data_IF_219832827982
#
_entry.id   IF_219832827982
#
_cell.length_a   1.000
_cell.length_b   1.000
_cell.length_c   1.000
_cell.angle_alpha   90.00
_cell.angle_beta   90.00
_cell.angle_gamma   90.00
#
_symmetry.space_group_name_H-M   'P 1'
#
loop_
_entity.id
_entity.type
_entity.pdbx_description
1 polymer ?
#
# COMPACT_ATOMS: atom_id res chain seq x y z
N UNK A 1 48.49 -41.51 -29.09
CA UNK A 1 48.41 -40.84 -29.96
C UNK A 1 47.28 -40.17 -30.09
N UNK A 2 46.56 -39.14 -29.39
CA UNK A 2 45.52 -38.43 -30.09
C UNK A 2 43.97 -39.44 -29.84
N UNK A 3 43.27 -39.28 -28.76
CA UNK A 3 42.23 -38.00 -28.36
C UNK A 3 40.70 -38.38 -29.06
N UNK A 4 39.81 -38.49 -28.59
CA UNK A 4 38.17 -37.90 -28.47
C UNK A 4 37.58 -38.22 -29.16
N UNK A 5 36.17 -39.08 -28.73
CA UNK A 5 34.92 -38.61 -29.01
C UNK A 5 34.00 -39.31 -28.37
N UNK A 6 33.21 -39.85 -27.03
CA UNK A 6 32.51 -38.97 -26.41
C UNK A 6 31.37 -38.11 -27.24
N UNK A 7 30.30 -39.24 -27.39
CA UNK A 7 28.74 -39.14 -27.70
C UNK A 7 27.80 -40.25 -27.91
N UNK A 8 27.07 -40.47 -26.55
CA UNK A 8 25.91 -40.51 -26.22
C UNK A 8 25.32 -40.34 -25.08
N UNK A 9 24.41 -39.46 -25.18
CA UNK A 9 24.45 -39.03 -23.94
C UNK A 9 23.38 -39.83 -23.17
N UNK A 10 23.51 -40.12 -21.81
CA UNK A 10 22.67 -40.50 -20.27
C UNK A 10 21.56 -40.17 -20.36
N UNK A 11 20.78 -40.82 -20.56
CA UNK A 11 19.48 -40.56 -20.14
C UNK A 11 19.30 -40.85 -18.52
N UNK A 12 19.54 -39.95 -17.86
CA UNK A 12 19.45 -39.29 -16.73
C UNK A 12 19.76 -38.23 -15.87
N UNK A 13 18.98 -37.22 -16.16
CA UNK A 13 18.79 -36.53 -15.50
C UNK A 13 17.17 -35.63 -15.66
N UNK A 14 16.16 -36.78 -15.17
CA UNK A 14 14.77 -36.26 -14.02
C UNK A 14 15.21 -36.25 -13.07
N UNK A 15 14.45 -34.64 -12.24
CA UNK A 15 14.78 -34.58 -11.02
C UNK A 15 15.69 -32.73 -11.19
N UNK A 16 15.07 -32.20 -12.31
CA UNK A 16 14.27 -30.47 -11.71
C UNK A 16 13.40 -30.79 -11.09
N UNK A 17 12.96 -31.06 -9.93
CA UNK A 17 11.57 -30.78 -9.22
C UNK A 17 11.51 -29.50 -9.44
N UNK A 18 10.40 -28.92 -9.91
CA UNK A 18 10.20 -27.58 -10.06
C UNK A 18 9.34 -27.26 -8.52
N UNK A 19 10.14 -26.34 -7.51
CA UNK A 19 9.35 -26.07 -6.19
C UNK A 19 10.18 -24.53 -6.20
N UNK A 20 10.42 -23.49 -6.90
CA UNK A 20 9.76 -22.49 -6.76
C UNK A 20 8.34 -22.03 -5.79
N UNK A 21 8.54 -22.55 -4.27
CA UNK A 21 7.98 -21.47 -3.44
C UNK A 21 8.07 -20.51 -3.17
N UNK A 22 7.29 -19.53 -4.67
CA UNK A 22 7.16 -18.13 -4.08
C UNK A 22 6.79 -18.03 -2.83
N UNK A 23 7.47 -17.54 -1.76
CA UNK A 23 7.21 -17.17 -0.91
C UNK A 23 5.58 -16.50 -0.44
N UNK A 24 4.34 -16.97 -0.35
CA UNK A 24 3.91 -16.05 -0.54
C UNK A 24 3.40 -14.93 0.82
N UNK A 25 4.50 -15.44 1.67
CA UNK A 25 4.25 -14.74 2.77
C UNK A 25 5.24 -13.66 3.36
N UNK A 26 5.65 -13.24 2.31
CA UNK A 26 6.67 -11.59 2.15
C UNK A 26 6.01 -10.67 1.44
N UNK A 27 4.63 -10.71 1.10
CA UNK A 27 3.96 -9.87 0.46
C UNK A 27 3.05 -9.25 1.80
N UNK A 28 2.87 -10.02 3.08
CA UNK A 28 1.88 -10.06 3.80
C UNK A 28 2.87 -8.95 4.84
N UNK A 29 3.90 -8.82 4.74
CA UNK A 29 4.55 -7.87 5.79
C UNK A 29 5.01 -6.84 5.37
N UNK A 30 5.45 -6.42 4.22
CA UNK A 30 5.20 -4.78 3.52
C UNK A 30 4.14 -4.19 3.54
N UNK A 31 3.42 -4.81 3.63
CA UNK A 31 1.66 -4.07 3.71
C UNK A 31 1.47 -3.86 5.05
N UNK A 32 2.42 -4.49 6.33
CA UNK A 32 2.52 -3.90 7.75
C UNK A 32 2.17 -2.80 8.11
N UNK A 33 1.30 -2.23 8.65
CA UNK A 33 1.36 -0.70 9.46
C UNK A 33 1.58 0.01 8.17
N UNK A 34 1.38 0.07 7.23
CA UNK A 34 1.66 0.70 5.77
C UNK A 34 1.00 1.99 5.82
N UNK A 35 -0.04 2.60 6.73
CA UNK A 35 -0.43 3.82 6.46
C UNK A 35 -0.83 4.02 8.02
N UNK A 36 -1.03 5.57 8.55
CA UNK A 36 -1.92 5.85 9.74
C UNK A 36 -3.01 6.32 8.93
N UNK A 37 -4.01 6.68 10.08
CA UNK A 37 -4.59 7.84 9.95
C UNK A 37 -4.01 9.02 10.43
N UNK A 38 -4.66 9.88 9.87
CA UNK A 38 -4.16 11.69 9.94
C UNK A 38 -5.16 11.85 11.11
N UNK A 39 -6.28 12.07 9.88
CA UNK A 39 -7.58 12.75 10.14
C UNK A 39 -8.78 12.65 9.68
N UNK A 40 -10.17 12.26 10.08
CA UNK A 40 -11.35 12.79 9.72
C UNK A 40 -11.98 13.74 9.49
N UNK A 41 -12.23 14.30 8.14
CA UNK A 41 -12.94 15.71 7.47
C UNK A 41 -14.04 15.27 6.83
N UNK A 42 -15.11 16.03 6.44
CA UNK A 42 -16.21 16.06 5.74
C UNK A 42 -16.24 15.76 3.96
N UNK A 43 -14.84 16.16 3.85
CA UNK A 43 -14.53 15.51 2.42
C UNK A 43 -13.77 14.26 2.54
N UNK A 44 -13.51 13.56 3.27
CA UNK A 44 -13.18 12.17 3.92
C UNK A 44 -12.08 12.52 4.61
N UNK A 45 -11.12 11.17 4.49
CA UNK A 45 -10.44 10.70 5.86
C UNK A 45 -8.98 10.88 4.98
N UNK A 46 -8.44 11.67 5.80
CA UNK A 46 -6.66 12.02 5.29
C UNK A 46 -6.31 10.62 6.08
N UNK A 47 -5.14 10.11 5.48
CA UNK A 47 -3.95 8.99 6.13
C UNK A 47 -2.84 9.48 5.12
N UNK A 48 -1.85 9.03 6.19
CA UNK A 48 -0.53 8.76 5.73
C UNK A 48 0.05 7.80 5.19
N UNK A 49 0.71 7.80 4.28
CA UNK A 49 1.28 6.20 3.30
C UNK A 49 2.96 6.69 4.50
N UNK A 50 3.23 5.54 4.82
CA UNK A 50 4.54 5.13 5.77
C UNK A 50 5.28 4.26 4.67
N UNK A 51 5.03 3.40 4.33
CA UNK A 51 6.19 2.61 3.16
C UNK A 51 6.31 2.47 1.91
N UNK A 52 5.28 3.64 1.48
CA UNK A 52 5.45 4.20 -0.16
C UNK A 52 5.16 5.53 -0.28
N UNK A 53 6.00 6.15 -1.07
CA UNK A 53 6.38 7.53 -0.83
C UNK A 53 6.33 8.18 -1.97
N UNK A 54 5.47 7.33 -3.60
CA UNK A 54 5.73 7.87 -4.96
C UNK A 54 3.97 8.57 -4.98
N UNK A 55 3.42 7.82 -4.25
CA UNK A 55 1.66 8.69 -4.54
C UNK A 55 0.92 9.91 -3.59
N UNK A 56 1.73 10.17 -2.44
CA UNK A 56 1.06 10.96 -1.24
C UNK A 56 1.73 12.86 -1.71
N UNK A 57 1.17 13.59 -1.05
CA UNK A 57 1.44 14.90 -1.22
C UNK A 57 1.63 14.98 0.35
N UNK A 58 2.59 16.31 0.56
CA UNK A 58 2.53 16.58 1.89
C UNK A 58 1.77 17.89 2.65
N UNK A 59 0.71 17.47 3.11
CA UNK A 59 -0.42 18.11 3.83
C UNK A 59 -0.35 18.65 4.96
N UNK A 60 -0.51 19.96 5.21
CA UNK A 60 -0.67 20.12 6.79
C UNK A 60 -2.45 20.60 7.55
N UNK A 61 -2.38 20.38 8.27
CA UNK A 61 -4.14 19.99 9.35
C UNK A 61 -3.94 21.78 9.21
N UNK A 62 -5.44 22.00 8.89
CA UNK A 62 -5.65 23.21 8.76
C UNK A 62 -6.67 24.18 9.85
N UNK A 63 -6.79 22.92 10.76
CA UNK A 63 -7.32 22.88 11.55
C UNK A 63 -5.87 23.45 13.25
N UNK A 64 -4.93 23.34 13.28
CA UNK A 64 -4.05 23.40 14.20
C UNK A 64 -3.08 24.43 13.26
N UNK A 65 -2.97 25.43 14.14
CA UNK A 65 -2.44 26.68 13.59
C UNK A 65 -0.63 26.36 14.34
N UNK A 66 0.22 26.65 12.93
CA UNK A 66 1.52 25.79 13.32
C UNK A 66 1.72 24.56 13.55
N UNK A 67 0.46 23.67 13.08
CA UNK A 67 0.31 22.20 12.54
C UNK A 67 1.60 21.67 12.03
N UNK A 68 2.12 20.36 12.37
CA UNK A 68 3.02 20.08 11.66
C UNK A 68 2.83 19.38 10.26
N UNK A 69 3.71 19.72 9.63
CA UNK A 69 3.16 19.23 7.75
C UNK A 69 3.43 17.85 7.77
N UNK A 70 2.58 16.57 7.16
CA UNK A 70 2.57 15.29 7.43
C UNK A 70 3.09 14.94 6.11
N UNK A 71 4.23 14.44 5.43
CA UNK A 71 4.55 13.61 4.50
C UNK A 71 3.51 12.82 4.05
N UNK A 72 3.43 12.63 2.60
CA UNK A 72 2.87 11.69 1.85
C UNK A 72 1.88 10.92 2.28
N UNK A 73 0.95 12.49 2.11
CA UNK A 73 -0.53 11.94 2.56
C UNK A 73 -1.65 11.61 1.31
N UNK A 74 -2.49 10.78 1.37
CA UNK A 74 -3.75 10.74 0.69
C UNK A 74 -5.02 10.66 1.20
N UNK A 75 -6.21 11.29 0.32
CA UNK A 75 -7.35 11.05 1.07
C UNK A 75 -8.22 9.68 0.04
N UNK A 76 -8.96 9.24 1.37
CA UNK A 76 -9.95 8.01 1.42
C UNK A 76 -11.39 8.04 1.82
N UNK A 77 -12.21 7.70 0.94
CA UNK A 77 -13.50 7.46 1.50
C UNK A 77 -14.02 6.35 1.52
N UNK A 78 -13.01 5.45 2.02
CA UNK A 78 -13.85 3.55 2.25
C UNK A 78 -12.81 3.54 3.38
N UNK A 79 -12.42 3.75 4.24
CA UNK A 79 -12.00 3.33 5.48
C UNK A 79 -13.47 3.35 6.41
N UNK A 80 -13.51 2.26 7.25
CA UNK A 80 -14.60 2.36 7.58
C UNK A 80 -14.50 2.53 9.27
N UNK A 81 -15.86 2.85 9.79
CA UNK A 81 -15.90 4.29 11.35
C UNK A 81 -14.90 3.35 12.62
N UNK A 82 -15.35 1.96 12.10
CA UNK A 82 -14.39 1.37 13.17
C UNK A 82 -12.94 1.34 13.17
N UNK A 83 -12.27 1.39 12.09
CA UNK A 83 -11.07 1.89 11.50
C UNK A 83 -10.15 3.02 11.63
N UNK A 84 -11.21 4.48 11.47
CA UNK A 84 -11.23 6.00 11.57
C UNK A 84 -10.82 6.71 13.11
N UNK A 85 -9.87 6.03 13.28
CA UNK A 85 -9.25 6.77 14.95
C UNK A 85 -7.79 7.43 14.77
N UNK A 86 -7.44 8.76 14.69
CA UNK A 86 -6.30 9.47 14.59
C UNK A 86 -5.67 8.65 15.08
N UNK A 87 -4.38 9.22 14.13
CA UNK A 87 -3.09 8.08 14.61
C UNK A 87 -2.92 6.19 14.98
N UNK A 88 -4.37 5.86 14.02
CA UNK A 88 -4.48 4.24 13.86
C UNK A 88 -3.42 3.92 12.98
N UNK A 89 -2.39 3.04 13.45
CA UNK A 89 -1.95 2.70 11.82
C UNK A 89 -2.75 1.58 11.39
N UNK A 90 -2.66 1.74 10.04
CA UNK A 90 -3.17 0.51 9.63
C UNK A 90 -2.33 -0.23 8.37
N UNK A 91 -2.71 -1.76 8.11
CA UNK A 91 -2.45 -2.38 6.98
C UNK A 91 -3.36 -2.62 5.88
N UNK A 92 -2.77 -1.94 4.79
CA UNK A 92 -3.65 -1.58 3.43
C UNK A 92 -3.26 -2.16 2.65
N UNK A 93 -3.82 -2.47 1.66
CA UNK A 93 -4.04 -2.93 -0.02
C UNK A 93 -5.07 -2.19 -0.25
N UNK A 94 -4.68 -0.97 -1.86
CA UNK A 94 -5.31 0.22 -2.14
C UNK A 94 -4.84 0.58 -3.53
N UNK A 95 -6.05 1.04 -4.03
CA UNK A 95 -5.63 1.24 -5.75
C UNK A 95 -5.41 3.08 -5.49
N UNK A 96 -5.17 3.46 -6.49
CA UNK A 96 -5.01 4.79 -6.65
C UNK A 96 -6.39 5.45 -7.56
N UNK A 97 -7.03 6.14 -7.15
CA UNK A 97 -8.16 6.53 -8.00
C UNK A 97 -8.34 8.18 -8.04
N UNK A 98 -9.15 9.05 -9.37
CA UNK A 98 -9.24 9.99 -9.80
C UNK A 98 -10.31 10.44 -8.94
N UNK A 99 -11.37 10.08 -9.00
CA UNK A 99 -12.45 10.15 -8.11
C UNK A 99 -12.93 8.97 -6.98
N UNK A 100 -14.29 9.67 -5.92
CA UNK A 100 -14.55 8.64 -5.30
C UNK A 100 -15.75 7.97 -6.14
N UNK A 101 -16.47 6.73 -5.92
CA UNK A 101 -17.55 6.16 -6.24
C UNK A 101 -18.52 6.83 -5.10
N UNK A 102 -19.61 7.38 -5.23
CA UNK A 102 -20.56 7.97 -4.19
C UNK A 102 -20.79 9.42 -4.64
N UNK A 103 -20.19 10.25 -6.01
CA UNK A 103 -20.34 11.50 -5.70
C UNK A 103 -19.30 12.68 -4.92
N UNK A 104 -19.39 14.08 -5.06
CA UNK A 104 -18.15 15.22 -4.43
C UNK A 104 -18.92 14.89 -3.09
N UNK A 105 -17.56 14.67 -2.30
CA UNK A 105 -17.29 14.47 -0.68
C UNK A 105 -17.62 16.35 -0.76
N UNK A 106 -17.67 17.26 0.63
CA UNK A 106 -17.54 18.11 0.92
C UNK A 106 -15.83 18.60 0.57
N UNK A 107 -16.15 19.57 -0.41
CA UNK A 107 -14.78 20.18 -1.09
C UNK A 107 -14.20 21.45 -0.18
N UNK A 108 -13.73 21.30 1.26
CA UNK A 108 -12.59 21.54 1.71
C UNK A 108 -11.45 21.98 1.25
N UNK A 109 -10.87 23.33 0.41
CA UNK A 109 -9.59 23.32 0.23
C UNK A 109 -8.65 23.26 1.21
N UNK A 110 -7.73 22.47 0.79
CA UNK A 110 -6.14 21.94 1.33
C UNK A 110 -6.52 20.69 2.04
N UNK A 111 -7.33 19.52 1.21
CA UNK A 111 -7.66 18.21 1.73
C UNK A 111 -5.76 17.42 0.47
N UNK A 112 -5.39 16.71 0.33
CA UNK A 112 -4.76 16.28 -0.67
C UNK A 112 -5.46 15.94 -1.43
N UNK A 113 -5.22 16.24 -2.77
CA UNK A 113 -5.69 15.71 -3.92
C UNK A 113 -4.95 14.43 -4.68
N UNK A 114 -4.56 13.59 -4.03
CA UNK A 114 -4.37 12.21 -4.64
C UNK A 114 -5.06 11.66 -3.45
N UNK A 115 -5.67 10.63 -4.04
CA UNK A 115 -6.96 9.60 -3.89
C UNK A 115 -6.72 8.27 -3.83
N UNK A 116 -7.26 7.19 -2.97
CA UNK A 116 -6.60 6.30 -2.43
C UNK A 116 -8.60 5.22 -2.67
N UNK A 117 -8.77 4.10 -2.79
CA UNK A 117 -9.46 3.24 -2.46
C UNK A 117 -9.11 2.05 -2.04
N UNK A 118 -9.32 1.93 -0.91
CA UNK A 118 -8.73 0.94 -0.07
C UNK A 118 -9.49 -0.01 -0.18
N UNK A 119 -9.16 -1.76 -0.58
CA UNK A 119 -9.27 -2.51 -1.51
C UNK A 119 -9.26 -3.83 -0.16
N UNK A 120 -8.33 -3.54 0.66
CA UNK A 120 -8.44 -4.94 1.56
C UNK A 120 -7.49 -4.32 2.65
N UNK A 121 -7.56 -4.77 3.78
CA UNK A 121 -7.43 -4.82 5.07
C UNK A 121 -6.64 -6.41 5.46
N UNK A 122 -5.62 -5.96 5.86
CA UNK A 122 -3.93 -7.07 7.45
C UNK A 122 -4.31 -6.93 8.59
N UNK A 123 -3.98 -8.62 8.79
CA UNK A 123 -3.41 -8.15 10.31
C UNK A 123 -2.27 -8.71 10.07
N UNK A 124 -1.64 -7.87 10.99
CA UNK A 124 0.15 -8.70 11.13
C UNK A 124 0.11 -9.13 12.18
N UNK A 125 0.83 -10.57 11.85
CA UNK A 125 1.15 -11.79 13.27
C UNK A 125 2.19 -11.22 13.33
#
# INVERSE_FOLDING_TARGET
MKIKCFSLLICSLLLLGAQCKKDENDIDQSLCNNAKVIRSTCGGIVIQLLKRNDIGSSWTDPSVTNGPAYPNCVLTNTLPTDKNKQGQPLSIKFEVVTQFEGGNLCDIGGLPSNKISIKEFFECK
#
